data_IF_716507123265
#
_entry.id   IF_716507123265
#
_cell.length_a   1.000
_cell.length_b   1.000
_cell.length_c   1.000
_cell.angle_alpha   90.00
_cell.angle_beta   90.00
_cell.angle_gamma   90.00
#
_symmetry.space_group_name_H-M   'P 1'
#
loop_
_entity.id
_entity.type
_entity.pdbx_description
1 polymer ?
#
# COMPACT_ATOMS: atom_id res chain seq x y z
N UNK A 1 5.73 -6.38 29.23
CA UNK A 1 6.59 -4.85 29.31
C UNK A 1 6.21 -3.67 28.62
N UNK A 2 6.22 -2.71 27.87
CA UNK A 2 5.96 -1.82 26.82
C UNK A 2 7.30 -0.94 26.75
N UNK A 3 8.08 -1.33 25.49
CA UNK A 3 9.58 -0.62 25.77
C UNK A 3 9.52 0.96 26.10
N UNK A 4 8.48 1.48 25.74
CA UNK A 4 8.33 2.97 25.86
C UNK A 4 8.61 2.97 27.73
N UNK A 5 7.80 2.20 28.52
CA UNK A 5 7.30 2.24 30.00
C UNK A 5 8.89 1.84 30.69
N UNK A 6 9.71 0.72 30.17
CA UNK A 6 10.98 0.76 31.03
C UNK A 6 11.57 1.93 30.34
N UNK A 7 11.84 2.57 29.39
CA UNK A 7 12.46 3.49 29.12
C UNK A 7 11.78 4.95 29.88
N UNK A 8 10.93 5.00 30.36
CA UNK A 8 10.59 6.18 31.61
C UNK A 8 10.61 5.83 32.71
N UNK A 9 10.78 4.77 33.54
CA UNK A 9 10.34 4.31 34.20
C UNK A 9 12.02 3.33 35.04
N UNK A 10 12.99 3.19 34.06
CA UNK A 10 14.41 2.59 34.31
C UNK A 10 15.29 3.39 35.10
N UNK A 11 14.67 4.36 36.28
CA UNK A 11 15.56 5.50 36.85
C UNK A 11 15.10 5.37 37.80
N UNK A 12 14.06 4.34 38.28
CA UNK A 12 12.99 4.26 39.55
C UNK A 12 13.58 3.35 40.16
N UNK A 13 13.80 1.99 39.47
CA UNK A 13 13.73 0.58 40.21
C UNK A 13 15.14 0.17 40.72
N UNK A 14 16.51 0.68 40.10
CA UNK A 14 17.85 0.30 40.29
C UNK A 14 18.56 0.72 39.37
N UNK A 15 20.05 1.13 40.13
CA UNK A 15 20.98 1.85 39.58
C UNK A 15 21.87 1.17 38.19
N UNK A 16 22.17 -0.23 38.83
CA UNK A 16 23.18 -1.34 37.86
C UNK A 16 22.02 -1.92 36.91
N UNK A 17 20.60 -2.14 37.17
CA UNK A 17 19.75 -2.50 35.95
C UNK A 17 19.52 -1.66 35.15
N UNK A 18 19.28 -0.19 35.52
CA UNK A 18 19.39 0.63 34.55
C UNK A 18 20.49 0.52 34.00
N UNK A 19 21.41 0.72 34.08
CA UNK A 19 22.93 1.30 33.06
C UNK A 19 22.77 -0.25 32.16
N UNK A 20 22.87 -1.29 32.62
CA UNK A 20 22.55 -2.76 31.63
C UNK A 20 21.32 -2.86 31.03
N UNK A 21 20.41 -2.18 31.50
CA UNK A 21 19.18 -1.77 30.02
C UNK A 21 18.96 -0.52 29.08
N UNK A 22 19.16 0.44 29.39
CA UNK A 22 19.61 1.81 28.92
C UNK A 22 20.15 1.28 27.62
N UNK A 23 21.17 0.41 27.60
CA UNK A 23 21.57 -0.01 25.79
C UNK A 23 20.43 -0.30 24.85
N UNK A 24 19.50 -0.79 25.44
CA UNK A 24 18.07 -1.17 25.12
C UNK A 24 16.68 -0.42 24.80
N UNK A 25 17.04 0.31 25.89
CA UNK A 25 15.75 1.62 25.99
C UNK A 25 15.59 3.10 26.40
N UNK A 26 17.01 3.41 25.66
CA UNK A 26 16.96 4.77 25.64
C UNK A 26 16.17 5.36 25.23
N UNK A 27 15.75 5.26 23.59
CA UNK A 27 15.07 6.03 23.21
C UNK A 27 13.30 5.29 22.96
N UNK A 28 12.53 6.50 23.40
CA UNK A 28 10.65 6.05 23.24
C UNK A 28 10.89 6.25 21.69
N UNK A 29 10.23 4.95 21.13
CA UNK A 29 9.95 4.85 19.94
C UNK A 29 8.99 5.12 19.95
N UNK A 30 8.27 6.24 19.07
CA UNK A 30 6.55 6.49 18.59
C UNK A 30 5.90 6.26 17.84
N UNK A 31 6.58 5.97 16.67
CA UNK A 31 5.92 5.41 15.38
C UNK A 31 6.92 4.11 14.66
N UNK A 32 6.38 3.28 13.88
CA UNK A 32 7.04 1.99 13.46
C UNK A 32 7.34 2.86 12.03
N UNK A 33 8.35 2.44 11.40
CA UNK A 33 9.10 2.93 9.80
C UNK A 33 7.25 2.47 9.15
N UNK A 34 7.12 3.30 8.29
CA UNK A 34 5.92 3.21 7.68
C UNK A 34 6.73 2.43 6.09
N UNK A 35 6.05 0.88 5.71
CA UNK A 35 6.79 0.36 4.75
C UNK A 35 6.65 1.73 3.22
N UNK A 36 7.85 0.94 2.52
CA UNK A 36 8.18 1.62 1.37
C UNK A 36 6.82 2.07 0.21
N UNK A 37 5.98 0.73 0.31
CA UNK A 37 4.74 0.42 -0.38
C UNK A 37 3.80 1.61 0.45
N UNK A 38 3.39 1.64 1.27
CA UNK A 38 2.48 2.44 2.03
C UNK A 38 3.00 3.95 2.28
N UNK A 39 4.16 3.87 2.11
CA UNK A 39 5.06 5.53 2.36
C UNK A 39 4.71 6.30 0.42
N UNK A 40 4.97 5.32 -0.08
CA UNK A 40 4.07 5.54 -1.86
C UNK A 40 2.66 5.82 -2.07
N UNK A 41 2.10 5.01 -1.52
CA UNK A 41 0.60 5.15 -1.38
C UNK A 41 -0.48 5.93 -0.41
N UNK A 42 0.45 6.79 0.15
CA UNK A 42 0.19 7.80 1.19
C UNK A 42 1.47 9.17 1.19
N UNK A 43 1.88 8.97 0.23
CA UNK A 43 2.96 9.82 0.13
C UNK A 43 2.20 11.35 0.24
N UNK A 44 1.48 12.39 -0.23
CA UNK A 44 0.96 13.80 -0.35
C UNK A 44 0.60 13.36 1.53
N UNK A 45 0.25 12.58 2.47
CA UNK A 45 -1.00 12.81 3.58
C UNK A 45 0.09 12.32 4.28
N UNK A 46 1.09 12.16 4.37
CA UNK A 46 2.16 11.50 4.85
C UNK A 46 1.98 10.75 6.37
N UNK A 47 1.57 9.59 6.01
CA UNK A 47 0.69 8.96 7.10
C UNK A 47 2.40 8.13 7.71
N UNK A 48 2.02 8.10 8.99
CA UNK A 48 2.83 7.16 9.83
C UNK A 48 1.60 6.19 10.52
N UNK A 49 2.26 5.25 10.82
CA UNK A 49 2.06 4.12 12.04
C UNK A 49 2.10 4.32 12.94
N UNK A 50 1.53 4.28 14.09
CA UNK A 50 1.38 3.88 15.64
C UNK A 50 2.48 2.58 15.78
N UNK A 51 3.35 3.12 16.91
CA UNK A 51 3.78 1.66 17.51
C UNK A 51 2.76 0.89 18.30
N UNK A 52 3.08 0.17 18.98
CA UNK A 52 1.99 -0.30 20.26
C UNK A 52 1.71 0.74 21.32
N UNK A 53 0.40 0.88 21.56
CA UNK A 53 -0.73 1.90 22.27
C UNK A 53 0.38 1.91 23.82
N UNK A 54 1.19 3.29 23.59
CA UNK A 54 1.61 3.29 25.26
C UNK A 54 0.22 3.24 26.26
N UNK A 55 0.33 2.34 27.57
CA UNK A 55 -0.59 2.37 28.47
C UNK A 55 -0.68 3.86 28.76
N UNK A 56 -2.14 3.76 28.45
CA UNK A 56 -2.88 5.41 29.16
C UNK A 56 -2.18 6.20 29.94
N UNK A 57 -2.20 5.31 31.26
CA UNK A 57 -1.55 6.39 32.72
C UNK A 57 -0.13 6.42 32.54
N UNK A 58 0.64 5.73 32.05
CA UNK A 58 1.91 6.45 31.48
C UNK A 58 2.26 7.23 30.64
N UNK A 59 1.37 6.99 29.51
CA UNK A 59 1.56 8.16 28.72
C UNK A 59 1.19 9.47 29.38
N UNK A 60 0.02 9.86 30.04
CA UNK A 60 -0.33 11.01 30.77
C UNK A 60 0.63 11.08 31.85
N UNK A 61 1.16 10.05 32.32
CA UNK A 61 2.12 10.58 33.81
C UNK A 61 3.17 11.25 32.99
N UNK A 62 4.03 11.02 31.74
CA UNK A 62 4.80 11.70 30.92
C UNK A 62 4.25 12.87 30.43
N UNK A 63 3.48 12.67 29.35
CA UNK A 63 2.98 13.85 28.29
C UNK A 63 2.21 14.43 28.74
N UNK A 64 2.05 14.69 30.05
CA UNK A 64 0.52 15.51 30.28
C UNK A 64 1.67 17.05 31.26
N UNK A 65 2.82 17.17 30.95
CA UNK A 65 3.24 18.29 31.06
C UNK A 65 3.67 18.95 29.81
N UNK A 66 3.76 20.38 29.70
CA UNK A 66 3.86 20.67 29.06
C UNK A 66 5.58 20.73 28.46
N UNK A 67 6.41 20.36 29.14
CA UNK A 67 7.92 20.03 29.16
C UNK A 67 8.13 19.07 28.26
N UNK A 68 7.89 18.14 27.85
CA UNK A 68 8.35 17.42 27.05
C UNK A 68 8.05 17.54 25.81
N UNK A 69 6.48 18.06 24.94
CA UNK A 69 6.25 18.89 24.01
C UNK A 69 7.15 19.47 23.73
N UNK A 70 8.28 20.41 24.22
CA UNK A 70 8.61 22.00 23.67
C UNK A 70 9.75 21.16 22.88
N UNK A 71 10.55 19.56 23.18
CA UNK A 71 11.70 19.04 22.68
C UNK A 71 11.31 18.34 21.27
N UNK A 72 10.33 18.21 21.05
CA UNK A 72 9.22 17.69 19.89
C UNK A 72 9.10 18.87 18.84
N UNK A 73 9.55 18.31 17.63
CA UNK A 73 9.05 18.86 16.40
C UNK A 73 7.56 18.52 16.14
N UNK A 74 7.13 19.31 15.11
CA UNK A 74 5.68 18.95 14.96
C UNK A 74 5.86 17.58 14.06
N UNK A 75 6.26 17.15 13.18
CA UNK A 75 7.24 15.75 13.27
C UNK A 75 7.20 14.52 14.11
N UNK A 76 6.82 14.64 15.91
CA UNK A 76 6.42 13.61 16.85
C UNK A 76 5.34 14.13 17.13
N UNK A 77 4.94 14.88 17.79
CA UNK A 77 3.95 15.73 18.09
C UNK A 77 2.14 15.07 17.52
N UNK A 78 2.61 14.94 16.55
CA UNK A 78 1.47 14.24 15.79
C UNK A 78 2.00 12.48 15.38
N UNK A 79 2.84 12.30 15.38
CA UNK A 79 2.71 10.85 15.76
C UNK A 79 2.20 10.39 17.08
N UNK A 80 2.82 10.58 18.17
CA UNK A 80 2.25 10.35 19.81
C UNK A 80 0.15 10.77 19.97
N UNK A 81 0.20 11.44 18.33
CA UNK A 81 -1.41 11.51 18.80
C UNK A 81 -1.96 10.30 17.88
N UNK A 82 -1.38 10.04 16.84
CA UNK A 82 -1.83 8.46 16.39
C UNK A 82 -1.43 7.40 16.83
N UNK A 83 -0.37 7.66 17.68
CA UNK A 83 -0.13 6.41 18.74
C UNK A 83 -0.86 6.25 20.06
N UNK A 84 -1.74 7.13 20.74
CA UNK A 84 -2.49 7.23 21.57
C UNK A 84 -3.81 6.57 21.29
N UNK A 85 -3.71 5.02 21.91
CA UNK A 85 -4.81 4.46 21.92
C UNK A 85 -6.04 4.40 22.84
N UNK A 86 -5.74 5.14 24.28
CA UNK A 86 -6.79 5.65 25.19
C UNK A 86 -6.85 7.02 24.88
N UNK A 87 -8.30 7.40 25.60
CA UNK A 87 -9.25 8.66 25.41
C UNK A 87 -8.54 9.38 26.38
N UNK A 88 -8.12 9.00 27.60
CA UNK A 88 -7.47 10.69 28.28
C UNK A 88 -5.71 11.11 27.33
N UNK A 89 -5.11 10.03 27.00
CA UNK A 89 -3.81 10.69 26.68
C UNK A 89 -3.99 11.36 24.97
N UNK A 90 -5.03 11.02 24.57
CA UNK A 90 -5.48 12.02 23.33
C UNK A 90 -6.20 13.03 23.29
N UNK A 91 -6.47 13.22 24.57
CA UNK A 91 -6.69 14.41 24.84
C UNK A 91 -5.90 15.70 25.41
N UNK A 92 -5.10 14.41 25.32
CA UNK A 92 -3.71 15.39 26.34
C UNK A 92 -3.07 15.57 25.09
N UNK A 93 -2.84 14.73 24.36
CA UNK A 93 -2.17 15.00 23.07
C UNK A 93 -2.95 16.54 22.26
N UNK A 94 -3.97 16.15 21.66
CA UNK A 94 -4.55 17.38 21.13
C UNK A 94 -4.94 18.75 21.90
N UNK A 95 -4.63 18.62 23.01
CA UNK A 95 -4.60 19.95 24.30
C UNK A 95 -3.06 20.79 23.57
N UNK A 96 -2.44 19.95 23.25
CA UNK A 96 -0.83 20.93 23.35
C UNK A 96 -0.27 20.50 22.04
N UNK A 97 -1.09 20.23 21.13
CA UNK A 97 -0.91 20.11 19.59
C UNK A 97 -2.07 21.28 18.58
N UNK A 98 -2.88 22.23 19.69
CA UNK A 98 -3.68 23.21 18.92
C UNK A 98 -3.97 24.03 17.75
N UNK A 99 -2.59 23.75 16.82
CA UNK A 99 -2.25 23.97 15.61
C UNK A 99 -1.33 23.55 14.77
N UNK A 100 -1.29 22.45 14.80
CA UNK A 100 -0.99 21.75 13.58
C UNK A 100 -1.42 20.00 13.11
N UNK A 101 -3.05 20.62 13.58
CA UNK A 101 -3.51 19.13 13.10
C UNK A 101 -3.80 19.11 11.46
N UNK A 102 -2.96 19.01 11.17
CA UNK A 102 -2.69 18.14 9.73
C UNK A 102 -3.93 17.06 8.93
N UNK A 103 -4.46 16.95 7.77
CA UNK A 103 -5.05 15.68 7.00
C UNK A 103 -4.00 14.20 7.13
N UNK A 104 -2.63 14.57 7.61
CA UNK A 104 -1.69 12.88 8.30
C UNK A 104 -2.29 12.47 9.54
N UNK A 105 -2.57 13.70 9.94
CA UNK A 105 -3.41 12.80 11.44
C UNK A 105 -3.97 12.22 11.48
N UNK A 106 -5.48 12.55 10.94
CA UNK A 106 -5.99 11.99 10.74
C UNK A 106 -6.10 10.34 9.57
N UNK A 107 -5.75 10.69 9.10
CA UNK A 107 -4.97 9.72 8.13
C UNK A 107 -4.66 8.41 9.23
N UNK A 108 -3.28 8.46 9.64
CA UNK A 108 -2.84 7.95 10.67
C UNK A 108 -3.77 7.64 11.81
N UNK A 109 -4.60 8.13 12.40
CA UNK A 109 -5.47 7.29 13.25
C UNK A 109 -6.75 6.51 12.58
N UNK A 110 -6.81 7.00 11.57
CA UNK A 110 -8.14 5.86 10.89
C UNK A 110 -7.29 4.88 10.76
N UNK A 111 -5.83 4.59 10.17
CA UNK A 111 -4.51 3.55 9.99
C UNK A 111 -4.09 2.92 11.41
N UNK A 112 -4.98 3.24 12.14
CA UNK A 112 -4.66 2.93 13.95
C UNK A 112 -5.87 2.31 14.35
N UNK A 113 -7.27 2.70 13.19
CA UNK A 113 -8.25 2.21 13.93
C UNK A 113 -9.11 3.10 15.01
N UNK A 114 -8.36 3.93 15.41
CA UNK A 114 -8.69 5.36 16.62
C UNK A 114 -10.15 6.08 16.15
N UNK A 115 -11.31 4.96 16.35
CA UNK A 115 -12.76 5.67 15.99
C UNK A 115 -12.55 7.03 17.54
N UNK A 116 -12.28 7.17 18.25
CA UNK A 116 -12.16 8.19 19.36
C UNK A 116 -11.35 9.45 18.88
N UNK A 117 -10.25 9.50 18.44
CA UNK A 117 -9.12 9.87 17.84
C UNK A 117 -9.78 10.56 15.99
N UNK A 118 -10.41 9.92 15.63
CA UNK A 118 -11.39 10.15 14.38
C UNK A 118 -12.42 11.19 14.72
N UNK A 119 -13.12 11.22 15.77
CA UNK A 119 -14.32 11.67 16.15
C UNK A 119 -13.89 13.21 16.84
N UNK A 120 -12.91 13.08 17.80
CA UNK A 120 -12.42 14.21 18.03
C UNK A 120 -11.39 15.21 16.98
N UNK A 121 -10.76 14.32 15.87
CA UNK A 121 -10.54 15.32 14.74
C UNK A 121 -11.65 16.04 14.13
N UNK A 122 -12.80 15.13 13.89
CA UNK A 122 -14.05 15.65 13.06
C UNK A 122 -14.91 16.98 13.86
N UNK A 123 -14.72 16.53 15.47
CA UNK A 123 -15.06 18.50 16.11
C UNK A 123 -13.84 19.32 15.68
N UNK A 124 -13.25 18.62 15.81
CA UNK A 124 -11.71 20.09 15.90
C UNK A 124 -12.02 20.84 14.26
N UNK A 125 -12.86 20.48 13.15
CA UNK A 125 -12.75 21.17 12.18
C UNK A 125 -11.15 20.68 10.96
N UNK A 126 -10.42 19.53 11.34
CA UNK A 126 -9.51 19.17 11.03
C UNK A 126 -9.41 19.10 9.19
N UNK A 127 -8.90 19.55 8.16
CA UNK A 127 -8.78 18.85 7.06
C UNK A 127 -9.27 17.04 6.51
N UNK A 128 -10.08 17.09 5.32
CA UNK A 128 -10.26 15.30 5.51
C UNK A 128 -9.84 15.19 3.92
N UNK A 129 -9.60 13.96 3.91
CA UNK A 129 -9.05 13.75 2.53
C UNK A 129 -10.04 12.56 2.18
N UNK A 130 -9.99 12.00 1.07
CA UNK A 130 -10.44 10.16 0.39
C UNK A 130 -9.34 9.48 1.34
N UNK A 131 -8.48 9.72 1.36
CA UNK A 131 -7.09 9.15 2.13
C UNK A 131 -7.58 8.84 3.28
N UNK A 132 -8.36 9.87 4.78
CA UNK A 132 -8.62 8.95 5.55
C UNK A 132 -9.86 7.66 5.65
N UNK A 133 -10.63 8.03 4.45
CA UNK A 133 -11.42 6.55 4.78
C UNK A 133 -10.86 5.05 4.03
N UNK A 134 -9.65 5.71 2.48
CA UNK A 134 -8.86 4.48 2.00
C UNK A 134 -7.92 4.22 3.23
N UNK A 135 -7.37 4.76 4.17
CA UNK A 135 -6.74 4.30 5.21
C UNK A 135 -7.54 3.36 5.94
N UNK A 136 -8.51 3.33 6.23
CA UNK A 136 -9.70 2.99 7.23
C UNK A 136 -9.96 1.63 6.99
N UNK A 137 -10.32 1.82 5.63
CA UNK A 137 -10.50 0.27 4.46
C UNK A 137 -8.93 -0.52 4.34
N UNK A 138 -7.96 0.04 3.80
CA UNK A 138 -6.55 -0.44 3.51
C UNK A 138 -6.23 -1.54 5.18
N UNK A 139 -6.73 -0.65 6.17
CA UNK A 139 -6.32 -1.66 7.35
C UNK A 139 -7.22 -2.40 8.27
N UNK A 140 -8.72 -2.42 7.19
CA UNK A 140 -9.54 -2.96 8.17
C UNK A 140 -10.22 -2.60 9.31
N UNK A 141 -10.32 -1.11 9.48
CA UNK A 141 -10.99 -0.59 10.60
C UNK A 141 -12.77 -0.24 9.89
N UNK A 142 -13.79 -0.97 10.42
CA UNK A 142 -15.14 -0.91 9.90
C UNK A 142 -15.86 -0.17 10.89
N UNK A 143 -15.26 -0.01 12.58
CA UNK A 143 -16.00 1.08 12.93
C UNK A 143 -15.48 2.77 12.70
N UNK A 144 -14.18 2.79 12.37
CA UNK A 144 -14.00 4.43 11.51
C UNK A 144 -14.80 4.51 10.57
N UNK A 145 -15.10 3.51 9.47
CA UNK A 145 -15.97 4.06 8.27
C UNK A 145 -17.18 4.20 8.98
N UNK A 146 -17.80 3.34 9.63
CA UNK A 146 -19.40 3.44 10.18
C UNK A 146 -18.86 4.85 10.98
N UNK A 147 -18.09 5.20 12.14
CA UNK A 147 -18.72 6.76 11.96
C UNK A 147 -18.09 7.74 11.04
N UNK A 148 -17.33 7.53 10.38
CA UNK A 148 -17.58 8.44 8.53
C UNK A 148 -18.44 8.51 7.77
N UNK A 149 -19.37 7.48 8.10
CA UNK A 149 -20.40 7.17 7.33
C UNK A 149 -21.97 7.96 8.31
N UNK A 150 -21.88 7.90 9.50
CA UNK A 150 -22.95 8.63 10.56
C UNK A 150 -22.82 10.28 10.04
N UNK A 151 -21.77 10.30 10.42
CA UNK A 151 -20.96 11.97 10.16
C UNK A 151 -20.90 12.69 8.53
N UNK A 152 -21.58 11.83 7.81
CA UNK A 152 -21.99 12.34 6.37
C UNK A 152 -20.88 12.34 5.40
N UNK A 153 -19.69 12.11 6.25
CA UNK A 153 -18.34 11.85 5.56
C UNK A 153 -18.22 11.37 4.13
N UNK A 154 -18.34 10.06 4.35
CA UNK A 154 -19.11 9.12 3.02
C UNK A 154 -20.12 9.51 1.97
N UNK A 155 -20.62 10.56 2.51
CA UNK A 155 -21.73 10.85 2.07
C UNK A 155 -21.78 12.11 1.19
N UNK A 156 -21.24 12.53 0.47
CA UNK A 156 -21.10 14.06 -0.53
C UNK A 156 -21.97 13.33 -1.82
N UNK A 157 -22.76 12.29 -1.94
CA UNK A 157 -23.52 11.84 -1.96
C UNK A 157 -24.83 12.80 -3.07
N UNK A 158 -24.78 13.62 -4.08
CA UNK A 158 -25.63 14.48 -4.80
C UNK A 158 -25.46 15.61 -5.30
N UNK A 159 -24.21 15.80 -5.80
CA UNK A 159 -23.18 16.96 -6.40
C UNK A 159 -22.85 16.15 -7.86
N UNK A 160 -23.13 16.25 -9.17
CA UNK A 160 -22.96 15.27 -10.28
C UNK A 160 -21.87 16.20 -10.90
N UNK A 161 -21.03 16.97 -10.17
CA UNK A 161 -20.06 17.66 -10.98
C UNK A 161 -18.46 17.54 -10.35
N UNK A 162 -18.64 16.91 -9.52
CA UNK A 162 -16.85 16.39 -9.26
C UNK A 162 -16.45 14.98 -9.35
N UNK A 163 -17.44 13.82 -9.59
CA UNK A 163 -16.85 12.68 -9.85
C UNK A 163 -16.83 11.93 -11.39
N UNK A 164 -16.53 12.51 -12.32
CA UNK A 164 -16.68 12.51 -13.61
C UNK A 164 -14.97 11.85 -14.22
N UNK A 165 -13.87 11.94 -13.23
CA UNK A 165 -12.56 11.68 -13.96
C UNK A 165 -12.47 10.45 -13.19
N UNK A 166 -12.91 9.81 -11.65
CA UNK A 166 -12.37 8.66 -11.41
C UNK A 166 -13.79 8.11 -11.52
N UNK A 167 -13.62 7.22 -12.08
CA UNK A 167 -14.34 5.76 -12.46
C UNK A 167 -14.87 5.19 -10.87
N UNK A 168 -15.95 5.64 -10.29
CA UNK A 168 -15.92 4.77 -8.87
C UNK A 168 -16.17 5.90 -7.50
N UNK A 169 -15.50 7.01 -7.44
CA UNK A 169 -15.33 7.60 -6.58
C UNK A 169 -15.03 7.46 -5.17
N UNK A 170 -15.11 7.50 -3.36
CA UNK A 170 -14.73 7.15 -2.78
C UNK A 170 -14.83 5.69 -2.04
N UNK A 171 -16.48 5.21 -2.36
CA UNK A 171 -16.71 3.83 -2.08
C UNK A 171 -15.97 2.93 -3.42
N UNK A 172 -14.98 3.21 -4.08
CA UNK A 172 -14.36 2.29 -5.63
C UNK A 172 -12.99 2.70 -4.84
N UNK A 173 -12.59 3.94 -4.40
CA UNK A 173 -11.00 4.29 -3.68
C UNK A 173 -11.00 3.01 -2.37
N UNK A 174 -12.32 2.99 -1.64
CA UNK A 174 -12.13 2.57 -0.28
C UNK A 174 -11.93 0.82 -0.83
N UNK A 175 -12.69 0.53 -1.92
CA UNK A 175 -12.77 -1.06 -2.12
C UNK A 175 -11.09 -1.55 -2.71
N UNK A 176 -11.07 -0.43 -3.76
CA UNK A 176 -9.58 -0.97 -3.72
C UNK A 176 -8.05 -1.03 -3.08
N UNK A 177 -8.42 -0.35 -2.22
CA UNK A 177 -7.40 -0.26 -0.41
C UNK A 177 -7.70 -1.66 0.27
N UNK A 178 -8.97 -2.30 0.35
CA UNK A 178 -9.68 -3.20 0.51
C UNK A 178 -8.84 -4.74 -0.02
N UNK A 179 -9.16 -4.23 -1.17
CA UNK A 179 -8.70 -5.02 -2.18
C UNK A 179 -6.96 -5.59 -2.29
N UNK A 180 -6.51 -4.21 -1.91
CA UNK A 180 -4.85 -4.68 -1.62
C UNK A 180 -4.48 -5.56 -0.68
N UNK A 181 -5.03 -5.13 0.43
CA UNK A 181 -4.93 -6.04 1.38
C UNK A 181 -5.55 -7.25 2.55
N UNK A 182 -6.77 -8.27 1.27
CA UNK A 182 -7.26 -8.69 1.44
C UNK A 182 -8.64 -8.76 2.56
N UNK A 183 -8.96 -7.73 2.47
CA UNK A 183 -10.25 -7.14 3.40
C UNK A 183 -11.61 -7.38 3.19
N UNK A 184 -11.82 -8.75 2.65
CA UNK A 184 -13.17 -9.09 2.44
C UNK A 184 -14.38 -8.49 3.37
N UNK A 185 -14.07 -8.35 4.12
CA UNK A 185 -15.02 -7.76 5.15
C UNK A 185 -15.24 -6.55 5.02
N UNK A 186 -14.48 -5.60 4.96
CA UNK A 186 -14.73 -4.43 4.49
C UNK A 186 -15.80 -4.25 3.14
N UNK A 187 -15.25 -5.21 1.95
CA UNK A 187 -16.11 -4.83 1.01
C UNK A 187 -17.66 -5.31 0.79
N UNK A 188 -17.80 -6.07 1.78
CA UNK A 188 -18.97 -6.76 2.29
C UNK A 188 -19.97 -5.59 3.39
N UNK A 189 -19.20 -4.93 3.98
CA UNK A 189 -19.44 -3.91 5.15
C UNK A 189 -19.93 -2.58 3.58
N UNK A 190 -19.02 -2.73 2.83
CA UNK A 190 -19.51 -1.26 0.99
C UNK A 190 -20.55 -1.52 0.84
N UNK A 191 -20.52 -3.21 0.23
CA UNK A 191 -22.11 -3.32 -0.47
C UNK A 191 -23.30 -3.65 0.44
N UNK A 192 -22.89 -4.46 1.92
CA UNK A 192 -24.27 -3.66 2.89
C UNK A 192 -24.88 -2.28 3.38
N UNK A 193 -23.87 -1.66 3.57
CA UNK A 193 -24.02 -0.50 4.57
C UNK A 193 -24.23 0.87 3.21
N UNK A 194 -23.42 0.77 2.01
CA UNK A 194 -23.56 1.85 0.83
C UNK A 194 -24.20 1.54 -0.43
N UNK A 195 -24.73 0.45 -0.40
CA UNK A 195 -25.26 -0.56 -1.90
C UNK A 195 -24.25 0.22 -2.50
N UNK A 196 -22.79 0.10 -2.46
CA UNK A 196 -21.68 -0.17 -3.46
C UNK A 196 -21.87 -1.33 -4.04
N UNK A 197 -21.53 -1.50 -5.43
CA UNK A 197 -21.61 -3.02 -6.00
C UNK A 197 -19.93 -2.88 -6.20
N UNK A 198 -18.76 -4.11 -6.72
CA UNK A 198 -17.89 -4.27 -6.96
C UNK A 198 -17.97 -4.18 -8.73
N UNK A 199 -19.25 -4.51 -9.46
CA UNK A 199 -19.37 -4.56 -10.79
C UNK A 199 -18.91 -2.96 -11.17
N UNK A 200 -18.75 -1.89 -10.70
CA UNK A 200 -18.58 -0.64 -10.69
C UNK A 200 -16.99 -0.36 -10.97
N UNK A 201 -16.13 -1.52 -10.07
CA UNK A 201 -14.48 -1.16 -10.15
C UNK A 201 -13.70 -2.37 -10.09
N UNK A 202 -14.31 -3.45 -10.71
CA UNK A 202 -13.77 -5.21 -10.64
C UNK A 202 -12.63 -4.87 -11.34
N UNK A 203 -12.22 -4.11 -12.31
CA UNK A 203 -11.09 -4.26 -12.87
C UNK A 203 -9.83 -3.75 -12.13
N UNK A 204 -9.65 -2.45 -11.69
CA UNK A 204 -8.78 -2.07 -10.68
C UNK A 204 -8.65 -2.94 -9.44
N UNK A 205 -10.00 -3.09 -8.79
CA UNK A 205 -10.03 -4.41 -7.52
C UNK A 205 -9.52 -5.34 -7.93
N UNK A 206 -9.58 -5.86 -9.18
CA UNK A 206 -9.12 -7.24 -9.48
C UNK A 206 -7.01 -7.41 -9.42
N UNK A 207 -6.69 -6.21 -10.48
CA UNK A 207 -5.73 -5.67 -10.02
C UNK A 207 -5.17 -5.80 -8.68
N UNK A 208 -5.56 -4.64 -7.66
CA UNK A 208 -4.82 -4.79 -6.72
C UNK A 208 -5.08 -5.77 -6.10
N UNK A 209 -6.31 -6.90 -5.82
CA UNK A 209 -6.18 -8.36 -5.21
C UNK A 209 -4.84 -8.81 -5.54
N UNK A 210 -4.51 -9.31 -7.43
CA UNK A 210 -3.75 -10.41 -8.04
C UNK A 210 -2.59 -9.66 -7.37
N UNK A 211 -1.86 -7.87 -7.65
CA UNK A 211 -0.69 -7.26 -7.14
C UNK A 211 -0.22 -7.90 -5.73
N UNK A 212 -0.99 -8.29 -4.44
CA UNK A 212 -0.95 -8.68 -3.33
C UNK A 212 -1.04 -10.13 -3.05
N UNK A 213 -1.34 -11.48 -4.27
CA UNK A 213 -1.21 -12.00 -4.38
C UNK A 213 -2.97 -12.57 -3.68
N UNK A 214 -3.80 -12.13 -3.31
CA UNK A 214 -5.20 -12.23 -3.02
C UNK A 214 -6.02 -13.21 -3.84
N UNK A 215 -5.27 -14.49 -3.84
CA UNK A 215 -6.24 -15.48 -5.34
C UNK A 215 -7.67 -15.44 -4.49
N UNK A 216 -8.23 -15.78 -3.49
CA UNK A 216 -9.53 -16.08 -3.60
C UNK A 216 -10.49 -14.76 -3.95
N UNK A 217 -9.53 -13.72 -3.90
CA UNK A 217 -10.69 -12.40 -4.10
C UNK A 217 -10.67 -11.70 -5.61
N UNK A 218 -9.77 -12.10 -6.57
CA UNK A 218 -9.31 -12.44 -7.62
C UNK A 218 -10.36 -13.39 -8.41
N UNK A 219 -10.64 -14.79 -8.27
CA UNK A 219 -11.36 -15.56 -8.24
C UNK A 219 -12.97 -15.38 -8.35
N UNK A 220 -13.21 -14.26 -6.89
CA UNK A 220 -14.20 -13.66 -7.12
C UNK A 220 -14.83 -12.93 -7.78
N UNK A 221 -13.74 -11.88 -8.15
CA UNK A 221 -13.66 -10.83 -9.36
C UNK A 221 -13.94 -11.36 -11.04
N UNK A 222 -13.27 -12.08 -10.96
CA UNK A 222 -12.66 -13.05 -12.56
C UNK A 222 -14.35 -13.37 -13.42
N UNK A 223 -15.24 -13.86 -12.49
CA UNK A 223 -16.91 -13.60 -13.58
C UNK A 223 -17.29 -12.38 -13.88
N UNK A 224 -16.97 -10.79 -13.08
CA UNK A 224 -17.30 -9.77 -13.35
C UNK A 224 -16.34 -9.11 -14.33
N UNK A 225 -14.72 -9.86 -14.86
CA UNK A 225 -13.75 -9.22 -15.46
C UNK A 225 -14.58 -9.23 -17.39
N UNK A 226 -16.18 -9.09 -17.94
CA UNK A 226 -16.09 -9.56 -19.09
C UNK A 226 -15.12 -9.28 -20.40
N UNK A 227 -14.67 -8.11 -20.29
CA UNK A 227 -13.99 -7.44 -20.75
C UNK A 227 -12.48 -8.39 -21.19
N UNK A 228 -11.91 -9.07 -22.56
CA UNK A 228 -10.70 -9.78 -22.83
C UNK A 228 -9.35 -9.19 -22.45
N UNK A 229 -9.48 -7.31 -22.81
CA UNK A 229 -8.57 -6.99 -22.51
C UNK A 229 -8.57 -6.49 -21.17
N UNK A 230 -9.90 -6.11 -20.31
CA UNK A 230 -9.18 -5.85 -18.59
C UNK A 230 -8.70 -7.82 -17.74
N UNK A 231 -9.06 -8.70 -18.63
CA UNK A 231 -8.49 -9.66 -17.94
C UNK A 231 -7.10 -9.90 -18.32
N UNK A 232 -6.67 -10.05 -19.69
CA UNK A 232 -5.00 -9.21 -19.86
C UNK A 232 -3.94 -8.17 -18.89
N UNK A 233 -5.11 -7.12 -18.61
CA UNK A 233 -4.53 -6.17 -18.05
C UNK A 233 -4.29 -6.98 -16.50
N UNK A 234 -5.28 -7.56 -16.14
CA UNK A 234 -4.98 -8.41 -14.56
C UNK A 234 -3.73 -9.39 -14.60
N UNK A 235 -3.76 -10.23 -15.55
CA UNK A 235 -2.96 -11.56 -15.80
C UNK A 235 -1.27 -10.40 -15.41
N UNK A 236 -0.87 -9.29 -15.43
CA UNK A 236 0.14 -8.59 -15.42
C UNK A 236 0.04 -8.39 -13.97
N UNK A 237 -0.80 -8.53 -13.14
CA UNK A 237 -0.85 -8.26 -11.66
C UNK A 237 -0.89 -9.34 -11.43
N UNK A 238 -1.05 -10.19 -11.79
CA UNK A 238 -1.32 -11.63 -11.39
C UNK A 238 0.35 -12.20 -11.58
N UNK A 239 0.96 -12.23 -13.02
CA UNK A 239 2.46 -12.54 -12.54
C UNK A 239 3.03 -11.81 -11.63
N UNK A 240 2.51 -10.77 -11.28
CA UNK A 240 3.79 -9.75 -9.95
C UNK A 240 3.25 -10.69 -8.76
N UNK A 241 1.87 -10.65 -8.41
CA UNK A 241 1.88 -11.33 -6.74
C UNK A 241 1.40 -12.23 -6.31
N UNK A 242 0.85 -13.02 -7.53
CA UNK A 242 0.10 -14.59 -7.43
C UNK A 242 1.43 -15.18 -7.58
N UNK A 243 1.35 -16.71 -7.01
CA UNK A 243 2.07 -17.99 -7.65
C UNK A 243 2.33 -18.38 -9.15
N UNK A 244 3.41 -19.31 -9.42
CA UNK A 244 3.29 -19.72 -11.19
C UNK A 244 1.95 -20.26 -11.35
N UNK A 245 1.78 -21.12 -10.36
CA UNK A 245 0.67 -22.35 -10.43
C UNK A 245 -0.73 -21.45 -10.64
N UNK A 246 -1.09 -20.48 -9.96
CA UNK A 246 -2.08 -20.08 -10.35
C UNK A 246 -1.95 -18.91 -11.13
N UNK A 247 -0.90 -18.57 -11.65
CA UNK A 247 -0.89 -17.44 -13.22
C UNK A 247 -1.06 -18.32 -14.25
N UNK A 248 -1.00 -19.28 -14.44
CA UNK A 248 -0.90 -20.86 -15.55
C UNK A 248 -2.63 -20.87 -15.36
N UNK A 249 -3.21 -21.17 -14.28
CA UNK A 249 -4.52 -21.02 -14.47
C UNK A 249 -5.11 -20.00 -14.64
N UNK A 250 -5.02 -19.04 -14.37
CA UNK A 250 -5.75 -17.64 -14.83
C UNK A 250 -5.17 -17.46 -16.11
N UNK A 251 -4.12 -17.56 -16.46
CA UNK A 251 -3.76 -17.45 -17.81
C UNK A 251 -4.93 -18.64 -19.64
N UNK A 252 -4.98 -19.90 -18.79
CA UNK A 252 -5.86 -20.93 -19.59
C UNK A 252 -7.71 -20.23 -19.53
N UNK A 253 -7.90 -19.32 -17.91
CA UNK A 253 -8.82 -19.05 -17.81
C UNK A 253 -9.40 -17.83 -18.73
N UNK A 254 -8.36 -16.92 -19.00
CA UNK A 254 -8.68 -16.11 -19.51
C UNK A 254 -8.34 -15.54 -21.12
N UNK A 255 -7.37 -16.90 -21.58
CA UNK A 255 -6.82 -16.45 -22.96
C UNK A 255 -7.15 -17.71 -23.71
N UNK A 256 -7.81 -18.90 -23.02
CA UNK A 256 -8.51 -19.83 -23.98
C UNK A 256 -7.18 -20.60 -24.66
N UNK A 257 -7.64 -21.51 -25.87
CA UNK A 257 -7.10 -22.33 -26.36
C UNK A 257 -5.32 -21.82 -27.33
N UNK A 258 -5.56 -20.63 -27.72
CA UNK A 258 -4.43 -19.93 -28.35
C UNK A 258 -4.29 -18.46 -27.92
N UNK A 259 -3.76 -18.85 -26.89
CA UNK A 259 -3.24 -17.21 -26.03
C UNK A 259 -2.19 -16.19 -26.64
N UNK A 260 -0.78 -17.10 -27.74
CA UNK A 260 -0.18 -16.32 -28.49
C UNK A 260 -0.78 -15.26 -29.16
N UNK A 261 -1.80 -16.01 -29.52
CA UNK A 261 -2.58 -14.70 -30.61
C UNK A 261 -3.16 -13.78 -30.20
N UNK A 262 -4.12 -13.38 -28.90
CA UNK A 262 -4.92 -12.84 -28.34
C UNK A 262 -4.08 -11.88 -28.02
N UNK A 263 -2.92 -11.78 -27.39
CA UNK A 263 -2.01 -10.43 -27.09
C UNK A 263 -1.66 -9.86 -27.83
N UNK A 264 -1.88 -8.47 -27.87
CA UNK A 264 -0.48 -7.54 -28.36
C UNK A 264 0.96 -7.92 -27.93
N UNK A 265 1.91 -7.25 -28.85
CA UNK A 265 3.27 -7.49 -28.18
C UNK A 265 3.57 -7.25 -26.79
N UNK A 266 3.38 -5.83 -26.47
CA UNK A 266 3.02 -4.77 -25.60
C UNK A 266 2.65 -5.63 -24.00
N UNK A 267 1.17 -6.04 -24.41
CA UNK A 267 0.99 -6.53 -23.46
C UNK A 267 1.90 -7.93 -23.00
N UNK A 268 1.79 -8.85 -24.08
CA UNK A 268 3.12 -9.59 -23.43
C UNK A 268 4.37 -9.53 -22.69
N UNK A 269 4.84 -8.37 -22.99
CA UNK A 269 6.57 -7.84 -22.72
C UNK A 269 6.13 -7.35 -21.13
N UNK A 270 4.55 -6.22 -21.23
CA UNK A 270 4.12 -6.42 -19.69
C UNK A 270 4.18 -7.08 -18.69
N UNK A 271 3.69 -8.05 -19.64
CA UNK A 271 3.33 -9.81 -18.27
C UNK A 271 4.35 -10.12 -18.00
N UNK A 272 5.49 -10.59 -19.09
CA UNK A 272 6.83 -10.64 -19.22
C UNK A 272 8.13 -10.11 -17.50
N UNK A 273 7.35 -8.73 -18.48
CA UNK A 273 7.91 -7.31 -16.98
C UNK A 273 7.42 -7.55 -15.79
N UNK A 274 6.35 -8.25 -15.46
CA UNK A 274 5.93 -8.06 -13.99
C UNK A 274 6.35 -8.80 -13.52
N UNK A 275 6.72 -10.24 -14.11
CA UNK A 275 7.67 -11.82 -13.53
C UNK A 275 8.74 -11.26 -13.18
N UNK A 276 9.35 -10.68 -13.49
CA UNK A 276 11.13 -9.66 -14.09
C UNK A 276 10.97 -8.72 -13.02
N UNK A 277 10.08 -7.60 -12.64
CA UNK A 277 10.01 -6.40 -12.12
C UNK A 277 8.99 -5.75 -12.32
N UNK A 278 8.56 -5.14 -12.05
CA UNK A 278 7.13 -3.56 -11.71
C UNK A 278 6.02 -3.84 -12.94
N UNK A 279 4.77 -3.42 -12.44
CA UNK A 279 4.82 -2.30 -12.19
C UNK A 279 3.60 -1.57 -10.84
N UNK A 280 4.47 -1.18 -9.78
CA UNK A 280 4.43 -0.12 -9.11
C UNK A 280 5.52 -0.49 -7.65
N UNK A 281 5.87 0.28 -7.09
CA UNK A 281 6.85 0.24 -6.41
C UNK A 281 7.73 -0.85 -5.68
N UNK A 282 7.68 -2.29 -5.99
CA UNK A 282 8.49 -3.13 -5.74
C UNK A 282 8.58 -5.02 -6.08
N UNK A 283 8.66 -4.74 -7.41
CA UNK A 283 8.81 -5.61 -8.19
C UNK A 283 7.81 -7.26 -7.64
N UNK A 284 7.93 -8.75 -8.55
CA UNK A 284 7.50 -9.38 -8.29
C UNK A 284 8.07 -10.21 -6.75
N UNK A 285 7.31 -9.99 -5.53
CA UNK A 285 7.86 -10.28 -4.44
C UNK A 285 7.92 -11.94 -4.20
N UNK A 286 7.45 -12.92 -4.93
CA UNK A 286 7.28 -14.12 -5.25
C UNK A 286 8.69 -14.89 -5.28
N UNK A 287 8.92 -16.06 -4.44
CA UNK A 287 10.49 -16.98 -4.66
C UNK A 287 10.85 -17.39 -5.48
N UNK A 288 9.29 -17.41 -6.76
CA UNK A 288 8.92 -18.54 -7.93
C UNK A 288 9.24 -17.47 -9.40
N UNK A 289 10.01 -15.79 -9.35
CA UNK A 289 9.76 -15.10 -10.14
C UNK A 289 10.65 -15.53 -11.61
N UNK A 290 11.75 -16.52 -11.23
CA UNK A 290 12.26 -17.18 -12.80
C UNK A 290 11.70 -18.20 -12.72
N UNK A 291 10.97 -18.80 -12.68
CA UNK A 291 10.01 -19.92 -12.80
C UNK A 291 8.86 -19.43 -13.84
N UNK A 292 8.22 -18.35 -13.41
CA UNK A 292 7.10 -17.35 -14.53
C UNK A 292 7.82 -16.57 -15.45
N UNK A 293 9.08 -16.19 -15.17
CA UNK A 293 9.54 -15.81 -16.35
C UNK A 293 10.02 -16.59 -17.45
N UNK A 294 10.89 -17.84 -16.90
CA UNK A 294 10.74 -18.90 -17.90
C UNK A 294 9.89 -19.38 -18.57
N UNK A 295 8.69 -19.74 -17.56
CA UNK A 295 7.24 -20.65 -18.53
C UNK A 295 7.06 -19.23 -19.49
N UNK A 296 6.65 -18.02 -19.29
CA UNK A 296 6.38 -17.08 -19.54
C UNK A 296 7.06 -16.77 -21.51
N UNK A 297 8.70 -17.31 -21.23
CA UNK A 297 9.92 -16.79 -22.30
C UNK A 297 9.36 -17.74 -23.43
N UNK A 298 9.21 -19.47 -22.69
CA UNK A 298 9.00 -20.35 -23.58
C UNK A 298 7.73 -20.22 -24.24
N UNK A 299 6.41 -19.43 -23.86
CA UNK A 299 5.01 -19.31 -24.74
C UNK A 299 5.52 -18.10 -25.46
N UNK A 300 6.45 -17.13 -25.00
CA UNK A 300 6.24 -15.92 -26.51
C UNK A 300 7.67 -15.61 -26.95
N UNK A 301 9.17 -16.26 -26.25
CA UNK A 301 10.31 -16.22 -26.93
C UNK A 301 10.37 -14.94 -26.67
N UNK A 302 11.49 -14.07 -27.57
CA UNK A 302 11.83 -12.79 -26.98
C UNK A 302 11.36 -11.90 -27.94
N UNK A 303 10.52 -12.38 -29.12
CA UNK A 303 9.97 -11.15 -30.07
C UNK A 303 8.96 -10.11 -29.24
N UNK A 304 8.00 -10.11 -28.59
CA UNK A 304 7.71 -9.14 -27.73
C UNK A 304 8.53 -7.89 -27.09
N UNK A 305 9.85 -8.84 -26.61
CA UNK A 305 10.66 -7.71 -25.73
C UNK A 305 11.31 -7.23 -27.20
N UNK A 306 12.03 -7.29 -27.85
CA UNK A 306 12.50 -6.66 -29.30
C UNK A 306 11.49 -5.78 -29.70
N UNK A 307 10.38 -5.86 -30.03
CA UNK A 307 9.57 -5.41 -30.32
C UNK A 307 8.99 -3.87 -29.60
N UNK A 308 8.92 -3.95 -27.94
CA UNK A 308 8.87 -2.96 -27.32
C UNK A 308 10.56 -2.41 -27.25
N UNK A 309 11.39 -2.51 -27.63
CA UNK A 309 12.76 -1.78 -27.61
C UNK A 309 13.39 -1.52 -28.97
N UNK A 310 12.57 -1.96 -30.07
CA UNK A 310 12.59 -1.00 -31.58
C UNK A 310 11.77 0.21 -31.43
N UNK A 311 10.86 0.19 -30.64
CA UNK A 311 9.77 0.93 -30.93
C UNK A 311 10.02 2.05 -30.02
N UNK A 312 11.21 2.56 -29.52
CA UNK A 312 11.82 3.64 -29.22
C UNK A 312 10.61 4.51 -28.27
N UNK A 313 10.10 5.66 -28.89
CA UNK A 313 9.68 6.60 -28.39
C UNK A 313 8.16 6.41 -28.46
N UNK A 314 7.06 5.88 -27.33
CA UNK A 314 6.20 5.81 -27.17
C UNK A 314 6.04 3.85 -26.56
N UNK A 315 7.50 3.33 -26.39
CA UNK A 315 7.50 1.75 -25.94
C UNK A 315 7.09 2.15 -24.03
N UNK A 316 6.95 1.16 -23.39
CA UNK A 316 6.92 1.04 -22.40
C UNK A 316 7.87 1.32 -21.40
N UNK A 317 8.86 1.33 -21.75
CA UNK A 317 10.28 1.33 -21.07
C UNK A 317 10.64 2.76 -21.14
N UNK A 318 10.21 3.98 -21.90
CA UNK A 318 10.44 5.29 -21.74
C UNK A 318 9.82 5.70 -20.36
N UNK A 319 9.32 5.56 -19.71
CA UNK A 319 8.97 5.80 -18.87
C UNK A 319 9.39 5.38 -17.34
N UNK A 320 9.55 3.80 -17.18
CA UNK A 320 10.26 3.27 -16.11
C UNK A 320 11.77 3.14 -16.19
N UNK A 321 12.52 3.61 -17.53
CA UNK A 321 13.64 3.06 -17.61
C UNK A 321 13.89 1.24 -18.60
N UNK A 322 14.92 1.18 -18.35
CA UNK A 322 14.64 -0.72 -19.37
C UNK A 322 14.87 -1.74 -17.98
N UNK A 323 14.62 -2.85 -18.58
CA UNK A 323 14.58 -3.94 -17.71
C UNK A 323 15.50 -4.49 -16.69
N UNK A 324 16.43 -3.46 -17.22
CA UNK A 324 17.44 -3.69 -17.10
C UNK A 324 17.72 -2.73 -15.56
N UNK A 325 17.11 -1.58 -16.07
CA UNK A 325 16.90 -0.75 -14.52
C UNK A 325 16.25 -1.33 -13.11
N UNK A 326 14.65 -2.21 -13.69
CA UNK A 326 14.18 -2.28 -13.00
C UNK A 326 14.62 -3.40 -12.26
N UNK A 327 15.09 -4.82 -12.51
CA UNK A 327 16.27 -5.49 -12.17
C UNK A 327 16.80 -4.86 -10.98
N UNK A 328 17.61 -4.08 -11.42
CA UNK A 328 18.46 -3.89 -10.33
C UNK A 328 18.22 -2.80 -9.26
N UNK A 329 16.59 -2.98 -9.33
CA UNK A 329 16.38 -1.98 -7.93
C UNK A 329 15.70 -3.66 -6.93
N UNK A 330 16.12 -4.16 -7.50
CA UNK A 330 15.57 -5.35 -6.60
C UNK A 330 16.83 -5.81 -5.22
N UNK A 331 16.32 -6.22 -4.32
CA UNK A 331 17.82 -6.64 -3.32
C UNK A 331 18.00 -8.22 -4.15
N UNK A 332 17.24 -9.07 -4.95
CA UNK A 332 18.09 -10.32 -5.47
C UNK A 332 18.71 -9.80 -6.89
N UNK A 333 18.83 -8.20 -7.15
CA UNK A 333 19.37 -7.53 -8.08
C UNK A 333 20.27 -8.77 -9.33
N UNK A 334 21.23 -9.39 -8.48
CA UNK A 334 22.28 -10.21 -9.20
C UNK A 334 21.47 -11.61 -9.75
N UNK A 335 20.98 -11.93 -9.25
CA UNK A 335 20.30 -13.14 -9.67
C UNK A 335 19.45 -12.70 -10.82
N UNK A 336 18.50 -11.90 -11.19
CA UNK A 336 17.66 -11.30 -12.15
C UNK A 336 18.12 -10.82 -13.14
N UNK A 337 19.32 -10.05 -12.80
CA UNK A 337 20.21 -9.76 -14.15
C UNK A 337 21.10 -11.06 -14.66
N UNK A 338 21.60 -11.71 -14.04
CA UNK A 338 21.92 -12.86 -14.43
C UNK A 338 21.43 -13.96 -15.87
N UNK A 339 20.21 -14.42 -14.90
CA UNK A 339 19.30 -14.66 -15.53
C UNK A 339 18.93 -14.07 -16.76
N UNK A 340 18.69 -12.49 -16.83
CA UNK A 340 18.29 -12.13 -18.09
C UNK A 340 19.62 -12.21 -19.11
N UNK A 341 20.46 -11.89 -18.73
CA UNK A 341 21.80 -12.22 -19.31
C UNK A 341 21.90 -13.54 -20.33
N UNK A 342 21.58 -14.69 -19.60
CA UNK A 342 21.21 -15.69 -19.96
C UNK A 342 20.32 -15.97 -20.96
N UNK A 343 19.35 -14.90 -21.48
CA UNK A 343 18.18 -14.90 -22.43
C UNK A 343 18.40 -13.99 -23.45
N UNK A 344 19.72 -13.60 -23.71
CA UNK A 344 20.30 -12.99 -24.88
C UNK A 344 20.14 -12.11 -25.28
N UNK A 345 19.12 -11.32 -23.70
CA UNK A 345 18.91 -9.92 -23.75
C UNK A 345 20.03 -8.86 -23.53
N UNK A 346 20.24 -8.27 -24.80
CA UNK A 346 21.22 -7.30 -24.11
C UNK A 346 20.85 -6.02 -23.39
N UNK A 347 22.01 -5.64 -22.92
CA UNK A 347 21.24 -4.17 -22.44
C UNK A 347 21.51 -3.62 -23.42
N UNK A 348 20.19 -3.02 -23.67
CA UNK A 348 20.33 -1.58 -25.05
C UNK A 348 21.16 -0.85 -24.54
N UNK A 349 21.40 0.28 -25.61
CA UNK A 349 22.61 1.43 -25.80
C UNK A 349 22.22 2.22 -24.29
N UNK A 350 21.08 2.55 -24.14
CA UNK A 350 20.70 3.61 -22.98
C UNK A 350 20.41 3.26 -21.41
N UNK A 351 21.28 1.72 -21.28
CA UNK A 351 21.29 0.87 -19.81
C UNK A 351 22.95 1.58 -19.69
N UNK A 352 23.36 2.12 -20.41
CA UNK A 352 24.76 2.43 -19.93
C UNK A 352 24.87 3.27 -19.68
N UNK A 353 25.30 4.06 -18.58
CA UNK A 353 25.66 5.76 -17.90
C UNK A 353 23.76 6.47 -18.37
N UNK A 354 23.76 6.59 -16.86
CA UNK A 354 24.23 7.76 -15.77
C UNK A 354 23.82 7.67 -14.30
N UNK A 355 23.13 7.13 -14.07
CA UNK A 355 22.11 7.44 -12.65
C UNK A 355 22.82 5.61 -11.62
N UNK A 356 24.00 5.22 -11.51
CA UNK A 356 23.92 4.57 -10.12
C UNK A 356 24.69 5.46 -9.36
N UNK A 357 24.41 6.25 -9.24
CA UNK A 357 25.05 7.08 -7.18
C UNK A 357 23.88 6.92 -5.99
#
# INVERSE_FOLDING_TARGET
MHANDVATTLKLLNRDAAALLRARYSSITLARETPPRLRELYANSGLCMATDCWPGRDFVAHWGRPEPWRALSARKRWQLVAASGDRPSLDTALTHCRFALTEAVAVSAAAAGNVYGVERLLEVHCRWSNDVAAAAAHFGHTAVLQLLREQGMLCQMGRPRCWQELEGGLPGIMTEAACRVGHGHIIAWLEEQLGWRMTHHAAACARAAAGNGHVGLVEQLAPLLIDPRTRTRVLASVAYGCSLDYLQRYFQISLGNNPAAQMASREKAEVMACALGDACALGSPTADWAAKFDWLWSLWGPEPWRSEEAAGHGSMWQWHGSVWHLAAQHADFLARLQHLAACDLAPGPAACVTDMR
#
